data_IF_539276738389
#
_entry.id   IF_539276738389
#
_cell.length_a   1.000
_cell.length_b   1.000
_cell.length_c   1.000
_cell.angle_alpha   90.00
_cell.angle_beta   90.00
_cell.angle_gamma   90.00
#
_symmetry.space_group_name_H-M   'P 1'
#
loop_
_entity.id
_entity.type
_entity.pdbx_description
1 polymer ?
#
# COMPACT_ATOMS: atom_id res chain seq x y z
N UNK A 1 -22.42 11.88 -14.12
CA UNK A 1 -21.09 11.66 -13.93
C UNK A 1 -21.26 9.85 -13.06
N UNK A 2 -21.75 8.90 -13.59
CA UNK A 2 -21.51 8.09 -12.31
C UNK A 2 -19.90 7.87 -12.25
N UNK A 3 -19.88 7.93 -11.08
CA UNK A 3 -17.98 7.39 -10.08
C UNK A 3 -17.34 6.33 -10.95
N UNK A 4 -16.78 6.22 -12.06
CA UNK A 4 -16.27 5.14 -12.73
C UNK A 4 -15.14 4.35 -11.52
N UNK A 5 -15.74 3.33 -11.36
CA UNK A 5 -15.82 2.15 -10.09
C UNK A 5 -14.86 1.27 -10.75
N UNK A 6 -14.41 1.61 -11.69
CA UNK A 6 -13.19 0.88 -12.49
C UNK A 6 -11.82 0.07 -12.59
N UNK A 7 -10.97 1.46 -11.75
CA UNK A 7 -9.92 1.79 -11.68
C UNK A 7 -9.55 1.42 -10.16
N UNK A 8 -10.06 0.41 -9.26
CA UNK A 8 -9.06 0.01 -8.39
C UNK A 8 -8.36 -0.62 -8.71
N UNK A 9 -6.99 0.43 -8.95
CA UNK A 9 -5.62 -0.63 -8.87
C UNK A 9 -4.66 -1.02 -7.64
N UNK A 10 -4.26 -2.25 -8.32
CA UNK A 10 -3.99 -3.26 -6.98
C UNK A 10 -2.52 -3.21 -7.79
N UNK A 11 -1.70 -2.82 -6.25
CA UNK A 11 -0.07 -2.63 -6.42
C UNK A 11 0.28 -4.00 -5.64
N UNK A 12 1.95 -4.37 -6.31
CA UNK A 12 1.93 -5.47 -5.84
C UNK A 12 3.58 -4.64 -4.36
N UNK A 13 3.81 -5.79 -3.12
CA UNK A 13 5.02 -5.31 -2.00
C UNK A 13 5.82 -4.62 -2.66
N UNK A 14 6.54 -4.95 -3.93
CA UNK A 14 7.22 -4.62 -4.50
C UNK A 14 7.14 -3.17 -5.21
N UNK A 15 6.17 -2.83 -6.00
CA UNK A 15 5.46 -1.62 -6.32
C UNK A 15 5.37 -0.40 -5.43
N UNK A 16 5.19 -1.18 -4.54
CA UNK A 16 5.09 -0.46 -3.34
C UNK A 16 6.37 0.14 -2.19
N UNK A 17 7.42 -0.65 -2.29
CA UNK A 17 8.32 -0.82 -1.29
C UNK A 17 9.13 0.02 -2.64
N UNK A 18 9.04 0.46 -3.87
CA UNK A 18 9.76 1.65 -4.74
C UNK A 18 9.35 2.68 -4.46
N UNK A 19 7.89 3.06 -3.85
CA UNK A 19 6.81 4.41 -4.63
C UNK A 19 7.38 4.73 -2.83
N UNK A 20 7.06 4.03 -2.23
CA UNK A 20 7.80 4.63 -0.33
C UNK A 20 9.04 4.47 -0.26
N UNK A 21 10.05 4.17 -0.99
CA UNK A 21 11.81 3.67 -1.09
C UNK A 21 12.06 3.40 0.26
N UNK A 22 11.03 2.08 0.91
CA UNK A 22 11.49 1.15 1.70
C UNK A 22 11.99 0.14 1.22
N UNK A 23 12.08 -0.72 2.41
CA UNK A 23 12.28 -2.08 1.68
C UNK A 23 11.58 -2.86 1.77
N UNK A 24 11.30 -3.78 0.72
CA UNK A 24 9.67 -4.88 0.73
C UNK A 24 9.56 -5.46 2.22
N UNK A 25 10.59 -6.01 3.10
CA UNK A 25 9.81 -6.38 3.90
C UNK A 25 9.62 -5.03 5.47
N UNK A 26 9.41 -3.99 5.15
CA UNK A 26 9.03 -3.11 5.56
C UNK A 26 7.45 -2.94 5.26
N UNK A 27 7.60 -3.37 4.08
CA UNK A 27 6.09 -3.12 3.34
C UNK A 27 5.35 -4.46 4.22
N UNK A 28 5.84 -5.61 3.99
CA UNK A 28 5.25 -7.11 4.74
C UNK A 28 5.02 -6.60 6.00
N UNK A 29 5.76 -5.65 6.61
CA UNK A 29 5.91 -5.42 8.48
C UNK A 29 4.23 -4.69 8.38
N UNK A 30 4.30 -3.22 7.41
CA UNK A 30 3.36 -2.84 7.70
C UNK A 30 1.93 -3.66 7.44
N UNK A 31 1.56 -4.27 6.42
CA UNK A 31 0.86 -5.64 6.03
C UNK A 31 0.49 -6.25 7.27
N UNK A 32 1.28 -7.09 8.13
CA UNK A 32 1.30 -7.82 9.02
C UNK A 32 0.63 -7.25 10.66
N UNK A 33 1.30 -5.64 10.67
CA UNK A 33 0.38 -4.79 11.36
C UNK A 33 -0.94 -3.73 11.99
N UNK A 34 -1.06 -4.00 10.11
CA UNK A 34 -2.43 -3.61 9.90
C UNK A 34 -2.32 -2.04 9.18
N UNK A 35 -1.10 -1.55 9.48
CA UNK A 35 -1.10 -0.17 8.91
C UNK A 35 -1.09 0.02 7.41
N UNK A 36 -1.19 -0.74 6.53
CA UNK A 36 -1.13 -1.15 5.34
C UNK A 36 -1.85 -2.10 5.14
N UNK A 37 -3.27 -1.50 4.87
CA UNK A 37 -3.98 -2.35 4.14
C UNK A 37 -3.94 -3.11 3.02
N UNK A 38 -3.72 -4.52 2.93
CA UNK A 38 -3.74 -5.31 2.03
C UNK A 38 -4.26 -6.82 2.03
N UNK A 39 -4.60 -7.34 0.35
CA UNK A 39 -5.02 -8.28 0.24
C UNK A 39 -4.40 -9.53 0.10
N UNK A 40 -5.07 -10.76 0.48
CA UNK A 40 -4.30 -11.60 -0.04
C UNK A 40 -4.61 -12.35 -1.21
N UNK A 41 -3.46 -12.57 -2.49
CA UNK A 41 -3.88 -12.81 -3.41
C UNK A 41 -2.95 -14.09 -4.03
N UNK A 42 -3.55 -15.44 -3.10
CA UNK A 42 -2.93 -16.45 -3.50
C UNK A 42 -1.48 -16.59 -2.75
N UNK A 43 -0.40 -16.44 -2.84
CA UNK A 43 0.89 -16.85 -2.45
C UNK A 43 1.22 -15.58 -2.28
N UNK A 44 0.98 -13.73 -3.14
CA UNK A 44 1.20 -13.02 -1.99
C UNK A 44 0.09 -11.86 -2.26
N UNK A 45 0.71 -10.45 -1.93
CA UNK A 45 -0.31 -9.78 -1.51
C UNK A 45 0.03 -8.59 -2.61
N UNK A 46 -1.54 -7.71 -2.86
CA UNK A 46 -1.94 -6.74 -3.28
C UNK A 46 -2.58 -5.26 -2.86
N UNK A 47 -1.95 -4.55 -2.74
CA UNK A 47 -2.17 -3.38 -1.45
C UNK A 47 -3.02 -2.25 -2.61
N UNK A 48 -4.36 -2.00 -2.58
CA UNK A 48 -4.95 -0.81 -3.07
C UNK A 48 -4.36 0.08 -3.35
N UNK A 49 -4.11 1.09 -4.42
CA UNK A 49 -3.30 2.21 -4.74
C UNK A 49 -3.92 3.53 -3.46
N UNK A 50 -5.18 3.42 -3.25
CA UNK A 50 -6.01 4.24 -2.31
C UNK A 50 -5.17 4.22 -0.60
N UNK A 51 -4.68 3.15 -0.73
CA UNK A 51 -4.40 2.65 0.89
C UNK A 51 -2.43 3.48 0.98
N UNK A 52 -2.01 2.98 -0.24
CA UNK A 52 -0.61 3.67 -0.35
C UNK A 52 -0.96 5.22 -0.52
N UNK A 53 -1.40 5.94 -0.97
CA UNK A 53 -1.75 7.20 -0.66
C UNK A 53 -2.22 7.46 0.75
N UNK A 54 -2.93 6.54 1.54
CA UNK A 54 -3.51 7.09 2.72
C UNK A 54 -2.01 6.91 3.80
N UNK A 55 -1.07 6.18 3.02
CA UNK A 55 -0.22 5.86 4.48
C UNK A 55 1.06 7.09 4.18
N UNK A 56 1.21 7.37 2.76
CA UNK A 56 2.41 8.69 2.30
C UNK A 56 1.77 10.07 2.73
N UNK A 57 0.61 9.97 3.27
CA UNK A 57 0.05 11.41 3.88
C UNK A 57 0.39 11.38 5.42
N UNK A 58 0.17 9.77 5.95
CA UNK A 58 0.74 9.58 7.48
C UNK A 58 2.34 9.77 7.63
N UNK A 59 3.15 9.37 7.01
CA UNK A 59 4.46 8.95 6.98
C UNK A 59 5.36 10.45 7.03
N UNK A 60 4.59 12.11 6.68
CA UNK A 60 5.17 13.07 6.75
C UNK A 60 5.58 13.98 8.15
N UNK A 61 4.39 12.89 9.19
CA UNK A 61 4.15 13.07 10.26
C UNK A 61 5.39 13.01 11.35
N UNK A 62 6.08 11.62 11.23
CA UNK A 62 6.71 10.85 12.04
C UNK A 62 8.78 10.82 11.81
N UNK A 63 8.91 11.63 11.12
CA UNK A 63 10.17 12.33 10.62
C UNK A 63 9.98 13.54 11.60
N UNK A 64 10.78 13.46 12.81
CA UNK A 64 10.45 14.80 13.65
C UNK A 64 11.68 14.33 14.89
#
# INVERSE_FOLDING_TARGET
>A
MSPDLSDVRFLTVAEVADMMRVSKMTVYRMVHSGELPAIRFGRSFRVPESAVAAVLRIGIADVG
#
